data_IF_789114131220
#
_entry.id   IF_789114131220
#
_cell.length_a   1.000
_cell.length_b   1.000
_cell.length_c   1.000
_cell.angle_alpha   90.00
_cell.angle_beta   90.00
_cell.angle_gamma   90.00
#
_symmetry.space_group_name_H-M   'P 1'
#
loop_
_entity.id
_entity.type
_entity.pdbx_description
1 polymer ?
#
# COMPACT_ATOMS: atom_id res chain seq x y z
N UNK A 1 -17.91 1.57 9.34
CA UNK A 1 -16.22 1.04 9.15
C UNK A 1 -16.43 -0.43 10.15
N UNK A 2 -15.91 -1.27 9.92
CA UNK A 2 -15.83 -2.33 10.65
C UNK A 2 -15.38 -2.59 11.41
N UNK A 3 -16.03 -3.21 12.33
CA UNK A 3 -15.52 -3.33 14.58
C UNK A 3 -14.24 -3.44 14.58
N UNK A 4 -14.07 -5.23 13.95
CA UNK A 4 -12.93 -5.24 14.03
C UNK A 4 -11.45 -4.63 13.52
N UNK A 5 -11.40 -3.41 12.96
CA UNK A 5 -10.07 -2.72 12.82
C UNK A 5 -9.57 -1.97 13.87
N UNK A 6 -8.16 -1.49 13.69
CA UNK A 6 -7.69 -0.71 14.67
C UNK A 6 -8.35 0.57 14.49
N UNK A 7 -8.75 1.35 15.80
CA UNK A 7 -9.41 2.71 16.22
C UNK A 7 -8.74 3.92 14.56
N UNK A 8 -7.45 3.53 14.68
CA UNK A 8 -6.98 4.58 13.97
C UNK A 8 -7.41 4.11 12.69
N UNK A 9 -7.13 3.40 12.24
CA UNK A 9 -7.55 2.80 10.81
C UNK A 9 -9.08 2.75 10.11
N UNK A 10 -9.80 2.94 11.01
CA UNK A 10 -11.42 3.29 11.49
C UNK A 10 -11.53 4.95 10.82
N UNK A 11 -10.82 5.78 11.63
CA UNK A 11 -10.15 7.10 11.32
C UNK A 11 -9.95 6.98 9.94
N UNK A 12 -8.86 6.49 9.54
CA UNK A 12 -8.29 6.70 8.02
C UNK A 12 -9.28 6.50 7.33
N UNK A 13 -10.31 5.07 7.08
CA UNK A 13 -11.00 4.70 6.14
C UNK A 13 -12.04 5.43 6.22
N UNK A 14 -12.50 5.89 6.88
CA UNK A 14 -13.78 7.19 7.18
C UNK A 14 -13.68 8.04 6.28
N UNK A 15 -11.84 8.42 6.37
CA UNK A 15 -11.74 9.82 5.99
C UNK A 15 -11.86 9.94 4.65
N UNK A 16 -11.29 8.58 4.01
CA UNK A 16 -10.89 7.89 2.53
C UNK A 16 -12.63 8.04 1.96
N UNK A 17 -13.50 7.62 2.34
CA UNK A 17 -15.23 7.58 2.39
C UNK A 17 -15.34 8.97 1.92
N UNK A 18 -15.21 9.33 3.23
CA UNK A 18 -16.03 10.67 3.25
C UNK A 18 -15.29 11.48 2.06
N UNK A 19 -14.25 11.54 1.62
CA UNK A 19 -13.09 12.56 1.06
C UNK A 19 -13.28 12.60 -0.45
N UNK A 20 -13.40 10.67 -0.71
CA UNK A 20 -13.88 10.49 -2.03
C UNK A 20 -15.69 10.16 -2.65
N UNK A 21 -16.10 10.67 -1.62
CA UNK A 21 -17.66 10.33 -1.81
C UNK A 21 -18.07 8.82 -2.16
N UNK A 22 -17.00 7.95 -1.23
CA UNK A 22 -17.05 6.48 -1.37
C UNK A 22 -18.17 6.12 -0.58
N UNK A 23 -19.21 4.52 -1.21
CA UNK A 23 -19.58 3.76 0.22
C UNK A 23 -18.94 3.30 1.19
N UNK A 24 -19.09 3.24 2.26
CA UNK A 24 -18.02 2.78 3.55
C UNK A 24 -17.58 0.99 3.16
N UNK A 25 -18.28 0.23 2.47
CA UNK A 25 -18.32 -1.45 2.63
C UNK A 25 -17.19 -1.17 0.92
N UNK A 26 -17.65 -0.28 0.26
CA UNK A 26 -16.64 -0.39 -1.17
C UNK A 26 -15.18 -0.03 -0.66
N UNK A 27 -14.93 0.91 0.19
CA UNK A 27 -13.94 1.51 0.97
C UNK A 27 -13.36 0.07 1.60
N UNK A 28 -13.99 -0.59 2.22
CA UNK A 28 -13.52 -1.83 3.27
C UNK A 28 -13.36 -2.89 1.99
N UNK A 29 -13.96 -2.90 1.26
CA UNK A 29 -13.74 -3.86 -0.20
C UNK A 29 -12.43 -3.70 -1.20
N UNK A 30 -12.60 -2.62 -1.28
CA UNK A 30 -10.95 -1.98 -2.02
C UNK A 30 -9.53 -2.27 -1.06
N UNK A 31 -9.63 -1.94 0.54
CA UNK A 31 -8.43 -1.96 1.24
C UNK A 31 -8.38 -3.71 1.89
N UNK A 32 -9.73 -4.31 1.49
CA UNK A 32 -9.47 -6.16 1.89
C UNK A 32 -9.17 -6.45 0.70
N UNK A 33 -9.42 -6.69 -0.74
CA UNK A 33 -9.49 -7.06 -1.47
C UNK A 33 -7.86 -7.41 -1.91
N UNK A 34 -6.97 -7.18 -1.57
CA UNK A 34 -5.23 -7.29 -1.88
C UNK A 34 -5.44 -9.16 -1.07
N UNK A 35 -6.21 -9.15 0.46
CA UNK A 35 -5.93 -10.22 1.38
C UNK A 35 -7.03 -11.30 1.05
N UNK A 36 -7.85 -11.50 0.03
CA UNK A 36 -8.64 -12.43 -0.36
C UNK A 36 -8.07 -13.86 -1.36
N UNK A 37 -6.82 -13.15 -1.89
CA UNK A 37 -6.36 -14.18 -2.90
C UNK A 37 -4.98 -14.10 -3.57
N UNK A 38 -4.52 -15.36 -3.72
CA UNK A 38 -3.11 -15.36 -4.29
C UNK A 38 -3.25 -15.04 -5.89
N UNK A 39 -3.86 -14.09 -6.33
CA UNK A 39 -3.96 -13.60 -7.48
C UNK A 39 -3.43 -12.63 -8.05
N UNK A 40 -2.40 -12.10 -6.83
CA UNK A 40 -1.18 -11.10 -6.89
C UNK A 40 -0.24 -11.73 -6.85
N UNK A 41 0.83 -11.48 -7.55
CA UNK A 41 2.00 -12.20 -7.84
C UNK A 41 3.26 -10.91 -7.48
N UNK A 42 4.21 -11.29 -6.13
CA UNK A 42 5.59 -10.27 -6.28
C UNK A 42 7.10 -11.03 -6.33
N UNK A 43 7.51 -10.28 -7.11
CA UNK A 43 9.06 -10.95 -6.57
C UNK A 43 9.95 -9.90 -5.98
N UNK A 44 10.48 -10.34 -5.02
CA UNK A 44 11.18 -8.90 -4.09
C UNK A 44 12.80 -9.68 -4.41
N UNK A 45 13.61 -8.21 -4.18
CA UNK A 45 15.14 -8.41 -4.36
C UNK A 45 15.70 -7.90 -3.26
N UNK A 46 16.91 -8.62 -2.66
CA UNK A 46 17.76 -7.58 -1.48
C UNK A 46 18.97 -8.17 -1.76
N UNK A 47 20.04 -7.06 -2.16
CA UNK A 47 21.15 -6.81 -1.97
C UNK A 47 21.75 -6.42 -1.10
N UNK A 48 22.68 -7.49 0.12
CA UNK A 48 23.61 -6.34 0.82
C UNK A 48 24.55 -5.95 0.58
N UNK A 49 24.73 -4.98 1.69
CA UNK A 49 25.91 -3.50 1.05
C UNK A 49 27.32 -4.35 0.55
N UNK A 50 27.97 -5.04 1.49
CA UNK A 50 28.94 -5.98 0.62
C UNK A 50 28.96 -6.20 -0.68
N UNK A 51 27.91 -6.80 -1.26
CA UNK A 51 27.69 -7.28 -2.43
C UNK A 51 27.06 -6.18 -3.38
N UNK A 52 27.00 -4.66 -2.88
CA UNK A 52 26.15 -4.43 -3.80
C UNK A 52 27.21 -2.93 -4.29
N UNK A 53 27.15 -2.40 -5.44
CA UNK A 53 28.04 -1.46 -5.89
C UNK A 53 27.50 0.11 -5.42
N UNK A 54 26.62 0.13 -4.35
CA UNK A 54 26.60 1.19 -3.75
C UNK A 54 27.27 1.62 -2.33
N UNK A 55 27.75 0.21 -1.82
CA UNK A 55 28.14 -0.29 -0.52
C UNK A 55 26.89 -0.36 0.50
N UNK A 56 25.92 -0.03 -0.04
CA UNK A 56 24.48 0.10 0.95
C UNK A 56 23.83 -0.56 0.37
N UNK A 57 22.60 -1.43 1.20
CA UNK A 57 21.78 -2.40 1.35
C UNK A 57 20.91 -1.94 0.03
N UNK A 58 20.59 -2.87 -0.82
CA UNK A 58 19.69 -2.60 -1.69
C UNK A 58 18.55 -2.98 -1.88
N UNK A 59 17.40 -2.75 -1.59
CA UNK A 59 16.07 -3.37 -1.57
C UNK A 59 14.59 -3.09 -2.67
N UNK A 60 14.69 -4.26 -3.67
CA UNK A 60 13.61 -3.68 -4.63
C UNK A 60 12.09 -5.07 -4.52
N UNK A 61 11.38 -4.52 -5.37
CA UNK A 61 10.15 -5.03 -5.38
C UNK A 61 9.12 -4.96 -6.75
N UNK A 62 8.61 -6.04 -7.59
CA UNK A 62 8.09 -5.84 -8.71
C UNK A 62 6.60 -6.21 -7.92
N UNK A 63 5.43 -5.77 -8.33
CA UNK A 63 4.13 -5.72 -7.85
C UNK A 63 3.21 -5.86 -9.14
N UNK A 64 2.98 -7.45 -9.35
CA UNK A 64 2.27 -7.75 -10.68
C UNK A 64 0.65 -8.09 -10.25
N UNK A 65 -0.26 -7.29 -10.90
CA UNK A 65 -1.48 -7.37 -11.03
C UNK A 65 -2.24 -7.20 -12.44
N UNK A 66 -3.38 -7.77 -12.41
CA UNK A 66 -4.05 -7.26 -13.58
C UNK A 66 -4.62 -6.10 -14.25
N UNK A 67 -4.00 -5.15 -14.86
CA UNK A 67 -4.13 -3.57 -15.02
C UNK A 67 -5.60 -3.23 -15.14
N UNK A 68 -6.52 -4.41 -15.34
CA UNK A 68 -7.86 -4.15 -16.18
C UNK A 68 -7.48 -2.91 -17.53
N UNK A 69 -6.50 -2.69 -17.38
CA UNK A 69 -6.61 -1.65 -18.81
C UNK A 69 -5.93 -0.04 -18.13
N UNK A 70 -6.30 -0.07 -16.75
CA UNK A 70 -6.31 1.43 -16.42
C UNK A 70 -5.96 1.83 -15.10
N UNK A 71 -5.59 0.43 -14.10
CA UNK A 71 -5.58 0.24 -12.64
C UNK A 71 -4.07 0.94 -12.03
N UNK A 72 -2.94 0.98 -13.37
CA UNK A 72 -2.23 0.93 -12.74
C UNK A 72 -1.67 2.67 -12.86
N UNK A 73 -2.71 3.85 -13.09
CA UNK A 73 -2.46 4.60 -13.37
C UNK A 73 -2.78 5.48 -12.34
N UNK A 74 -3.23 4.39 -11.23
CA UNK A 74 -4.13 5.15 -9.98
C UNK A 74 -2.69 4.80 -9.15
N UNK A 75 -1.22 4.19 -8.92
CA UNK A 75 -0.40 3.90 -8.27
C UNK A 75 -0.09 5.57 -7.33
N UNK A 76 -0.10 5.55 -6.18
CA UNK A 76 0.69 6.41 -5.27
C UNK A 76 1.64 6.14 -4.61
N UNK A 77 2.42 6.78 -4.66
CA UNK A 77 3.24 6.97 -3.86
C UNK A 77 3.16 8.33 -2.55
N UNK A 78 2.43 7.70 -1.04
CA UNK A 78 2.39 8.38 -0.27
C UNK A 78 3.81 8.34 0.57
N UNK A 79 3.90 9.90 1.07
CA UNK A 79 4.60 10.59 2.16
C UNK A 79 4.10 10.38 3.44
N UNK A 80 4.18 9.81 4.31
CA UNK A 80 4.22 9.30 5.68
C UNK A 80 4.86 10.11 6.72
N UNK A 81 4.23 11.34 7.60
CA UNK A 81 5.62 11.79 8.44
C UNK A 81 4.94 11.36 9.70
N UNK A 82 4.97 10.64 10.38
CA UNK A 82 4.99 10.37 12.21
C UNK A 82 5.49 11.20 12.81
N UNK A 83 4.99 11.72 14.03
CA UNK A 83 5.61 12.90 14.89
C UNK A 83 6.79 12.21 15.82
N UNK A 84 6.67 10.80 15.43
CA UNK A 84 8.14 10.21 16.67
C UNK A 84 8.74 9.25 16.19
N UNK A 85 8.35 8.95 14.99
CA UNK A 85 9.08 8.30 14.21
C UNK A 85 9.38 8.62 12.61
N UNK A 86 10.60 8.16 11.89
CA UNK A 86 10.99 8.33 10.67
C UNK A 86 9.83 8.63 9.75
N UNK A 87 9.97 9.41 8.85
CA UNK A 87 9.49 9.74 7.94
C UNK A 87 9.49 7.95 6.72
N UNK A 88 8.51 7.68 6.41
CA UNK A 88 8.14 6.35 5.72
C UNK A 88 7.34 6.80 4.03
N UNK A 89 7.46 6.07 3.25
CA UNK A 89 7.19 6.63 1.48
C UNK A 89 6.61 5.00 1.22
N UNK A 90 5.46 4.34 1.77
CA UNK A 90 4.98 3.45 0.62
C UNK A 90 4.34 3.54 -0.31
N UNK A 91 4.33 2.47 -1.28
CA UNK A 91 3.79 2.91 -2.65
C UNK A 91 2.51 1.72 -2.57
N UNK A 92 1.29 2.98 -2.79
CA UNK A 92 -0.40 2.22 -2.48
C UNK A 92 -1.00 2.08 -4.25
N UNK A 93 -2.07 1.38 -4.09
CA UNK A 93 -2.66 1.87 -5.50
C UNK A 93 -4.47 1.60 -4.67
#
# INVERSE_FOLDING_TARGET
MVKSFPADYRVEMEAVARSAGADRDTVTVANTFFDLKSTFCCSVLMVEGPRSATGGVLFGRNLDYPSMGYIHEHTLVTVYRPTDAKACLPVGR
#
